data_IF_780362596950
#
_entry.id   IF_780362596950
#
_cell.length_a   1.000
_cell.length_b   1.000
_cell.length_c   1.000
_cell.angle_alpha   90.00
_cell.angle_beta   90.00
_cell.angle_gamma   90.00
#
_symmetry.space_group_name_H-M   'P 1'
#
loop_
_entity.id
_entity.type
_entity.pdbx_description
1 polymer ?
#
# COMPACT_ATOMS: atom_id res chain seq x y z
N UNK A 1 27.84 -17.30 -28.46
CA UNK A 1 29.28 -16.67 -28.72
C UNK A 1 30.18 -17.85 -29.38
N UNK A 2 30.74 -17.78 -30.16
CA UNK A 2 31.71 -18.83 -30.61
C UNK A 2 33.33 -18.24 -30.50
N UNK A 3 33.57 -19.24 -29.30
CA UNK A 3 34.81 -19.05 -28.69
C UNK A 3 35.81 -19.88 -28.81
N UNK A 4 37.36 -19.53 -28.81
CA UNK A 4 37.88 -20.44 -29.64
C UNK A 4 38.63 -21.16 -28.45
N UNK A 5 38.63 -21.21 -27.08
CA UNK A 5 39.09 -21.85 -25.75
C UNK A 5 37.60 -22.16 -25.38
N UNK A 6 37.76 -23.67 -24.95
CA UNK A 6 36.57 -24.27 -24.45
C UNK A 6 36.19 -23.44 -22.90
N UNK A 7 37.59 -23.66 -21.97
CA UNK A 7 37.34 -23.11 -20.62
C UNK A 7 37.12 -21.73 -20.51
N UNK A 8 37.61 -20.93 -20.99
CA UNK A 8 37.06 -19.49 -21.54
C UNK A 8 35.31 -19.44 -21.58
N UNK A 9 34.67 -20.45 -22.94
CA UNK A 9 33.49 -20.58 -22.74
C UNK A 9 32.59 -21.13 -21.66
N UNK A 10 33.20 -21.41 -21.58
CA UNK A 10 32.84 -22.85 -19.89
C UNK A 10 32.48 -21.48 -19.06
N UNK A 11 33.36 -20.72 -18.73
CA UNK A 11 33.58 -19.90 -17.53
C UNK A 11 32.60 -18.32 -17.63
N UNK A 12 32.57 -18.11 -18.96
CA UNK A 12 31.48 -16.77 -19.40
C UNK A 12 29.64 -17.56 -19.81
N UNK A 13 30.06 -18.77 -20.54
CA UNK A 13 28.61 -19.27 -19.95
C UNK A 13 28.11 -19.32 -18.36
N UNK A 14 28.91 -19.45 -17.37
CA UNK A 14 28.37 -19.96 -16.32
C UNK A 14 28.40 -18.67 -15.66
N UNK A 15 29.39 -17.47 -15.55
CA UNK A 15 30.05 -16.85 -14.86
C UNK A 15 29.29 -15.41 -15.20
N UNK A 16 29.06 -15.52 -16.63
CA UNK A 16 28.84 -14.20 -17.41
C UNK A 16 28.02 -13.08 -16.76
N UNK A 17 27.31 -13.69 -16.09
CA UNK A 17 26.01 -12.50 -15.39
C UNK A 17 26.59 -12.51 -14.29
N UNK A 18 27.26 -12.86 -13.61
CA UNK A 18 27.91 -12.85 -12.16
C UNK A 18 28.91 -11.88 -12.06
N UNK A 19 29.61 -11.70 -13.48
CA UNK A 19 30.91 -10.98 -13.54
C UNK A 19 30.57 -9.98 -13.81
N UNK A 20 29.67 -9.54 -14.97
CA UNK A 20 29.47 -8.34 -15.73
C UNK A 20 28.22 -7.85 -15.04
N UNK A 21 27.40 -8.21 -14.40
CA UNK A 21 25.59 -7.70 -13.82
C UNK A 21 25.46 -6.31 -13.57
N UNK A 22 26.57 -6.14 -12.14
CA UNK A 22 26.87 -4.90 -11.66
C UNK A 22 27.31 -3.79 -12.93
N UNK A 23 28.42 -4.06 -13.79
CA UNK A 23 28.38 -3.01 -14.76
C UNK A 23 27.62 -2.82 -16.05
N UNK A 24 26.81 -3.99 -16.44
CA UNK A 24 25.79 -3.50 -17.60
C UNK A 24 24.33 -2.88 -16.62
N UNK A 25 24.41 -3.13 -14.96
CA UNK A 25 23.64 -1.93 -14.26
C UNK A 25 24.16 -0.71 -14.19
N UNK A 26 25.28 -0.19 -14.20
CA UNK A 26 25.90 1.00 -14.34
C UNK A 26 25.57 1.70 -15.86
N UNK A 27 25.73 1.12 -17.11
CA UNK A 27 25.87 1.25 -18.05
C UNK A 27 24.13 1.73 -18.27
N UNK A 28 23.68 0.76 -18.21
CA UNK A 28 21.99 0.92 -18.36
C UNK A 28 21.35 1.98 -17.89
N UNK A 29 21.60 2.16 -16.54
CA UNK A 29 21.69 3.21 -15.55
C UNK A 29 21.80 5.07 -16.07
N UNK A 30 23.03 4.77 -16.35
CA UNK A 30 23.77 5.99 -16.71
C UNK A 30 22.92 6.51 -18.75
N UNK A 31 22.79 5.54 -18.78
CA UNK A 31 22.48 5.87 -20.62
C UNK A 31 20.78 5.77 -20.77
N UNK A 32 20.40 5.69 -19.68
CA UNK A 32 18.79 5.70 -19.83
C UNK A 32 18.35 7.13 -19.30
N UNK A 33 19.29 7.85 -18.28
CA UNK A 33 19.23 8.53 -17.10
C UNK A 33 19.52 9.81 -18.58
N UNK A 34 20.25 9.10 -19.20
CA UNK A 34 20.83 10.25 -20.57
C UNK A 34 19.79 10.43 -21.30
N UNK A 35 19.34 9.14 -22.25
CA UNK A 35 18.42 9.41 -23.03
C UNK A 35 16.85 9.65 -22.78
N UNK A 36 16.32 9.04 -21.58
CA UNK A 36 14.66 9.52 -21.48
C UNK A 36 14.92 10.35 -20.29
N UNK A 37 14.34 11.35 -20.88
CA UNK A 37 13.87 12.43 -19.59
C UNK A 37 12.77 11.87 -18.58
N UNK A 38 13.04 12.61 -17.56
CA UNK A 38 12.42 12.04 -16.36
C UNK A 38 11.04 12.27 -16.34
N UNK A 39 10.28 12.64 -17.02
CA UNK A 39 9.13 12.90 -17.45
C UNK A 39 8.06 11.90 -18.45
N UNK A 40 9.18 10.75 -19.26
CA UNK A 40 8.74 9.64 -19.83
C UNK A 40 9.08 8.59 -19.59
N UNK A 41 7.94 7.71 -19.33
CA UNK A 41 8.10 6.47 -19.56
C UNK A 41 8.24 5.74 -20.51
N UNK A 42 9.10 4.66 -20.45
CA UNK A 42 9.40 3.65 -21.72
C UNK A 42 9.34 2.65 -21.31
N UNK A 43 8.82 1.35 -22.02
CA UNK A 43 8.62 0.34 -21.72
C UNK A 43 9.25 -0.54 -22.89
N UNK A 44 9.94 -1.73 -22.39
CA UNK A 44 10.61 -2.53 -23.28
C UNK A 44 10.43 -3.48 -22.83
N UNK A 45 9.76 -4.58 -23.35
CA UNK A 45 9.51 -6.26 -23.18
C UNK A 45 11.20 -7.11 -23.49
N UNK A 46 11.65 -6.41 -24.41
CA UNK A 46 13.37 -7.42 -24.67
C UNK A 46 13.67 -6.72 -25.53
N UNK A 47 15.24 -6.35 -25.35
CA UNK A 47 16.04 -5.31 -26.24
C UNK A 47 17.27 -6.77 -26.79
N UNK A 48 17.68 -7.13 -27.70
CA UNK A 48 18.46 -7.98 -28.03
C UNK A 48 19.40 -7.07 -29.05
N UNK A 49 20.48 -7.27 -27.92
CA UNK A 49 21.75 -6.51 -28.74
C UNK A 49 22.82 -7.03 -29.03
N UNK A 50 22.81 -6.61 -30.28
CA UNK A 50 24.22 -8.06 -31.17
C UNK A 50 25.82 -7.06 -30.50
N UNK A 51 26.29 -7.96 -30.17
CA UNK A 51 27.48 -7.53 -29.37
C UNK A 51 28.94 -7.58 -30.42
N UNK A 52 28.69 -7.98 -31.62
CA UNK A 52 29.80 -8.45 -32.37
C UNK A 52 30.96 -9.23 -32.17
N UNK A 53 32.33 -9.39 -32.59
CA UNK A 53 33.45 -10.21 -32.09
C UNK A 53 34.60 -9.26 -31.60
N UNK A 54 34.42 -9.98 -29.96
CA UNK A 54 35.56 -9.67 -29.43
C UNK A 54 36.85 -9.77 -29.06
N UNK A 55 38.02 -9.31 -28.92
CA UNK A 55 39.49 -9.73 -28.41
C UNK A 55 39.54 -10.69 -27.26
N UNK A 56 40.40 -11.75 -27.20
CA UNK A 56 40.43 -12.59 -26.38
C UNK A 56 40.96 -12.03 -24.78
N UNK A 57 42.03 -10.81 -25.46
CA UNK A 57 43.06 -10.22 -23.98
C UNK A 57 42.43 -8.77 -23.92
N UNK A 58 41.55 -8.55 -24.36
CA UNK A 58 40.71 -6.77 -24.01
C UNK A 58 39.38 -7.54 -23.83
N UNK A 59 38.52 -8.33 -23.67
CA UNK A 59 37.20 -8.28 -23.72
C UNK A 59 36.51 -7.72 -22.63
N UNK A 60 37.53 -7.57 -21.09
CA UNK A 60 36.60 -6.93 -20.19
C UNK A 60 36.26 -5.20 -20.33
N UNK A 61 37.40 -5.01 -21.01
CA UNK A 61 37.35 -2.97 -21.33
C UNK A 61 36.41 -2.93 -22.73
N UNK A 62 36.64 -3.74 -23.28
CA UNK A 62 36.11 -3.77 -24.62
C UNK A 62 34.19 -3.44 -24.50
N UNK A 63 34.13 -4.63 -24.11
CA UNK A 63 32.74 -5.19 -23.30
C UNK A 63 32.13 -3.73 -23.12
N UNK A 64 32.69 -3.22 -21.92
CA UNK A 64 31.67 -2.14 -21.56
C UNK A 64 31.64 -1.02 -22.39
N UNK A 65 32.94 -0.53 -23.29
CA UNK A 65 32.54 0.07 -24.36
C UNK A 65 32.09 -0.21 -25.31
N UNK A 66 31.50 -0.95 -26.24
CA UNK A 66 30.68 -1.80 -26.79
C UNK A 66 29.44 -1.96 -26.37
N UNK A 67 29.21 -2.09 -25.21
CA UNK A 67 28.14 -2.09 -24.65
C UNK A 67 27.34 -1.21 -24.54
N UNK A 68 27.81 -0.28 -23.85
CA UNK A 68 27.29 1.02 -23.57
C UNK A 68 27.12 1.83 -25.36
N UNK A 69 27.71 1.90 -26.11
CA UNK A 69 27.46 2.02 -27.76
C UNK A 69 26.19 1.14 -28.10
N UNK A 70 26.33 0.09 -28.18
CA UNK A 70 25.41 -0.76 -28.79
C UNK A 70 24.11 -0.68 -27.95
N UNK A 71 23.78 -1.07 -26.58
CA UNK A 71 22.93 -0.39 -25.90
C UNK A 71 22.22 1.27 -26.16
N UNK A 72 22.75 2.26 -26.41
CA UNK A 72 22.58 3.26 -26.80
C UNK A 72 21.79 3.36 -27.88
N UNK A 73 22.55 2.78 -29.03
CA UNK A 73 21.88 2.73 -30.23
C UNK A 73 20.59 1.82 -30.55
N UNK A 74 21.02 0.64 -29.75
CA UNK A 74 19.82 -0.04 -30.12
C UNK A 74 17.97 0.86 -29.26
N UNK A 75 18.17 1.81 -27.71
CA UNK A 75 17.46 2.31 -27.15
C UNK A 75 17.37 3.38 -27.97
N UNK A 76 18.05 4.26 -29.17
CA UNK A 76 17.75 5.20 -29.48
C UNK A 76 16.73 4.66 -30.82
N UNK A 77 16.92 3.92 -31.23
CA UNK A 77 15.83 3.16 -32.38
C UNK A 77 14.56 3.16 -31.86
N UNK A 78 14.77 2.58 -30.38
CA UNK A 78 13.57 2.19 -30.10
C UNK A 78 12.41 3.07 -29.21
N UNK A 79 13.28 4.08 -29.06
CA UNK A 79 12.50 5.46 -28.68
C UNK A 79 11.97 6.24 -30.04
N UNK A 80 12.99 6.08 -31.06
CA UNK A 80 12.28 6.84 -32.35
C UNK A 80 11.31 5.81 -33.29
N UNK A 81 11.10 4.75 -32.70
CA UNK A 81 9.99 3.96 -33.22
C UNK A 81 8.68 4.34 -32.29
N UNK A 82 8.49 5.06 -31.06
CA UNK A 82 7.75 5.16 -30.43
C UNK A 82 6.40 6.12 -30.82
N UNK A 83 5.82 5.74 -31.91
CA UNK A 83 4.07 6.59 -32.37
C UNK A 83 3.62 7.04 -31.45
N UNK A 84 2.59 8.02 -30.65
CA UNK A 84 2.51 8.38 -30.20
C UNK A 84 0.71 7.73 -29.30
N UNK A 85 0.90 6.33 -30.04
CA UNK A 85 -0.38 5.23 -29.73
C UNK A 85 0.56 4.31 -29.12
N UNK A 86 1.58 3.87 -29.56
CA UNK A 86 2.68 3.03 -28.93
C UNK A 86 3.00 3.51 -27.51
N UNK A 87 3.12 4.74 -27.41
CA UNK A 87 3.74 5.95 -25.89
C UNK A 87 2.08 5.66 -24.64
N UNK A 88 1.14 5.87 -25.64
CA UNK A 88 -0.17 5.77 -25.06
C UNK A 88 0.02 4.51 -24.18
N UNK A 89 0.03 3.18 -25.00
CA UNK A 89 0.17 1.80 -24.84
C UNK A 89 0.88 1.50 -23.69
N UNK A 90 1.86 1.62 -23.97
CA UNK A 90 3.09 1.42 -23.00
C UNK A 90 2.48 1.94 -21.63
N UNK A 91 2.04 3.26 -21.39
CA UNK A 91 1.67 3.65 -20.12
C UNK A 91 0.31 3.13 -19.24
N UNK A 92 -0.25 3.03 -19.98
CA UNK A 92 -1.74 2.23 -19.92
C UNK A 92 -1.63 0.80 -19.23
N UNK A 93 -0.35 0.37 -20.17
CA UNK A 93 0.30 -1.22 -19.38
C UNK A 93 0.74 -0.96 -17.97
N UNK A 94 1.99 0.29 -18.36
CA UNK A 94 2.35 0.15 -16.94
C UNK A 94 1.76 0.81 -16.07
N UNK A 95 0.16 1.57 -16.13
CA UNK A 95 -0.51 1.69 -15.11
C UNK A 95 -1.65 0.61 -14.38
N UNK A 96 -1.35 -0.33 -15.66
CA UNK A 96 -1.94 -1.53 -15.02
C UNK A 96 -1.29 -2.32 -14.23
N UNK A 97 -0.11 -2.55 -14.35
CA UNK A 97 0.81 -3.13 -13.81
C UNK A 97 0.87 -2.67 -12.56
N UNK A 98 1.01 -1.35 -12.43
CA UNK A 98 1.27 -0.68 -10.82
C UNK A 98 -0.42 -1.36 -10.17
N UNK A 99 -1.37 -1.16 -10.99
CA UNK A 99 -2.92 -1.42 -10.42
C UNK A 99 -2.52 -2.97 -9.82
N UNK A 100 -2.38 -4.01 -10.51
CA UNK A 100 -2.43 -5.38 -10.10
C UNK A 100 -1.71 -5.45 -9.13
N UNK A 101 -0.30 -4.91 -8.88
CA UNK A 101 0.54 -5.08 -8.12
C UNK A 101 -0.12 -4.50 -6.89
N UNK A 102 -0.33 -3.52 -6.84
CA UNK A 102 -0.71 -2.31 -5.53
C UNK A 102 -1.91 -3.35 -5.07
N UNK A 103 -2.94 -3.28 -5.93
CA UNK A 103 -4.08 -4.91 -5.52
C UNK A 103 -3.73 -5.69 -4.58
N UNK A 104 -2.06 -6.07 -4.96
CA UNK A 104 -2.25 -7.86 -4.74
C UNK A 104 -1.75 -6.85 -3.18
N UNK A 105 -0.41 -6.75 -3.39
CA UNK A 105 0.16 -6.52 -2.16
C UNK A 105 0.12 -5.33 -1.66
N UNK A 106 -0.89 -4.10 -1.59
CA UNK A 106 -0.90 -2.72 -1.10
C UNK A 106 0.49 -2.25 -1.27
N UNK A 107 1.12 -2.49 -2.00
CA UNK A 107 2.64 -1.64 -2.18
C UNK A 107 2.58 -1.21 -3.56
N UNK A 108 4.03 -0.31 -3.68
CA UNK A 108 4.17 0.11 -5.21
C UNK A 108 5.26 -0.55 -6.14
N UNK A 109 5.11 -1.32 -7.06
CA UNK A 109 6.81 -1.32 -7.97
C UNK A 109 7.59 -0.92 -7.65
N UNK A 110 8.97 -1.54 -7.22
CA UNK A 110 10.08 -1.14 -7.24
C UNK A 110 10.71 0.34 -7.80
N UNK A 111 10.22 0.19 -9.21
CA UNK A 111 10.55 1.04 -10.65
C UNK A 111 10.09 2.68 -10.12
N UNK A 112 8.70 2.41 -9.18
CA UNK A 112 7.47 3.98 -9.25
C UNK A 112 8.21 4.34 -7.58
N UNK A 113 8.49 5.84 -7.96
CA UNK A 113 8.56 6.72 -6.74
C UNK A 113 7.11 6.74 -6.17
N UNK A 114 7.06 6.80 -4.61
CA UNK A 114 5.16 7.41 -4.15
C UNK A 114 4.92 8.98 -4.82
N UNK A 115 6.06 9.94 -5.04
CA UNK A 115 5.73 11.04 -5.72
C UNK A 115 5.13 10.94 -7.00
N UNK A 116 5.48 9.83 -7.84
CA UNK A 116 4.98 9.78 -8.93
C UNK A 116 3.71 8.70 -9.75
N UNK A 117 3.04 8.90 -8.79
CA UNK A 117 1.67 8.35 -8.18
C UNK A 117 0.40 9.27 -7.68
N UNK A 118 -0.25 9.20 -8.33
CA UNK A 118 -1.77 9.57 -7.89
C UNK A 118 -2.84 8.45 -8.31
N UNK A 119 -3.25 8.05 -7.01
CA UNK A 119 -4.36 7.20 -7.02
C UNK A 119 -6.09 7.50 -7.79
N UNK A 120 -5.52 8.65 -8.29
CA UNK A 120 -6.66 8.92 -9.36
C UNK A 120 -6.53 8.43 -11.26
N UNK A 121 -5.46 8.68 -11.32
CA UNK A 121 -5.03 7.98 -12.35
C UNK A 121 -5.00 6.90 -13.07
N UNK A 122 -6.12 5.80 -11.79
CA UNK A 122 -6.19 4.35 -12.04
C UNK A 122 -8.20 4.64 -12.16
N UNK A 123 -8.50 6.06 -12.40
CA UNK A 123 -10.08 6.05 -12.49
C UNK A 123 -10.09 6.45 -14.34
N UNK A 124 -8.75 7.07 -14.80
CA UNK A 124 -9.00 6.71 -16.14
C UNK A 124 -8.54 5.74 -17.42
N UNK A 125 -7.26 4.67 -16.33
CA UNK A 125 -6.95 3.69 -17.02
C UNK A 125 -8.52 2.33 -16.91
N UNK A 126 -9.48 2.83 -16.11
CA UNK A 126 -10.78 1.62 -15.48
C UNK A 126 -11.87 2.49 -16.69
N UNK A 127 -11.59 3.24 -17.34
CA UNK A 127 -12.52 3.72 -18.23
C UNK A 127 -11.94 3.32 -19.67
N UNK A 128 -10.65 3.48 -20.01
CA UNK A 128 -10.46 2.78 -21.40
C UNK A 128 -9.53 1.57 -21.61
N UNK A 129 -9.63 1.19 -20.70
CA UNK A 129 -9.80 -0.40 -21.04
C UNK A 129 -10.18 -1.35 -20.44
N UNK A 130 -10.67 -2.78 -21.26
CA UNK A 130 -11.27 -4.28 -20.03
C UNK A 130 -10.54 -4.79 -19.15
N UNK A 131 -9.13 -4.26 -19.37
CA UNK A 131 -8.39 -5.81 -18.48
C UNK A 131 -8.19 -5.76 -16.92
N UNK A 132 -8.90 -4.27 -16.79
CA UNK A 132 -8.73 -4.19 -15.14
C UNK A 132 -9.90 -4.76 -14.78
N UNK A 133 -10.98 -5.16 -15.07
CA UNK A 133 -12.76 -5.80 -14.93
C UNK A 133 -11.78 -6.81 -15.31
N UNK A 134 -11.39 -7.87 -16.25
CA UNK A 134 -11.32 -8.82 -16.07
C UNK A 134 -10.01 -9.11 -14.97
N UNK A 135 -9.36 -8.67 -14.59
CA UNK A 135 -8.46 -8.90 -13.07
C UNK A 135 -9.57 -8.93 -11.94
N UNK A 136 -10.39 -8.30 -11.61
CA UNK A 136 -11.55 -8.36 -11.19
C UNK A 136 -12.43 -9.44 -11.00
N UNK A 137 -12.80 -10.15 -12.30
CA UNK A 137 -13.42 -11.13 -12.56
C UNK A 137 -12.84 -12.54 -12.52
N UNK A 138 -11.26 -12.12 -12.66
CA UNK A 138 -10.80 -13.56 -12.25
C UNK A 138 -10.50 -13.87 -10.51
N UNK A 139 -10.42 -12.38 -10.16
CA UNK A 139 -10.47 -12.63 -8.53
C UNK A 139 -11.57 -12.18 -7.43
N UNK A 140 -12.80 -12.52 -7.86
CA UNK A 140 -13.95 -12.60 -7.40
C UNK A 140 -14.19 -13.01 -5.98
N UNK A 141 -13.02 -14.25 -5.96
CA UNK A 141 -13.02 -15.05 -4.42
C UNK A 141 -11.84 -14.19 -3.61
N UNK A 142 -11.15 -13.12 -3.95
CA UNK A 142 -9.80 -12.88 -3.31
C UNK A 142 -10.50 -11.82 -2.39
N UNK A 143 -10.74 -12.25 -0.98
CA UNK A 143 -11.11 -10.94 -0.10
C UNK A 143 -10.41 -9.53 0.58
N UNK A 144 -8.90 -10.23 0.00
CA UNK A 144 -7.89 -8.45 0.19
C UNK A 144 -8.13 -7.67 -0.92
N UNK A 145 -8.22 -8.45 -2.12
CA UNK A 145 -8.05 -7.17 -3.44
C UNK A 145 -8.89 -6.37 -3.22
N UNK A 146 -10.65 -7.12 -3.07
CA UNK A 146 -12.09 -6.50 -3.00
C UNK A 146 -12.13 -5.50 -2.16
N UNK A 147 -11.01 -6.16 -0.63
CA UNK A 147 -10.93 -4.43 0.59
C UNK A 147 -10.54 -3.57 0.37
N UNK A 148 -9.14 -4.07 -0.59
CA UNK A 148 -8.11 -2.87 -0.78
C UNK A 148 -8.69 -2.22 -1.85
N UNK A 149 -9.87 -2.63 -2.77
CA UNK A 149 -10.46 -1.87 -3.59
C UNK A 149 -11.80 -0.92 -2.88
N UNK A 150 -12.37 -1.08 -1.96
CA UNK A 150 -12.97 -0.85 -1.07
C UNK A 150 -12.53 0.83 -0.47
N UNK A 151 -11.29 0.42 -0.55
CA UNK A 151 -10.82 1.04 0.70
C UNK A 151 -9.75 2.40 0.51
N UNK A 152 -9.32 2.30 -0.89
CA UNK A 152 -8.24 2.62 -1.39
C UNK A 152 -8.10 3.03 -2.57
N UNK A 153 -9.28 2.88 -3.53
CA UNK A 153 -9.92 3.12 -4.73
C UNK A 153 -10.51 4.15 -4.58
N UNK A 154 -10.48 5.71 -5.79
CA UNK A 154 -11.39 6.77 -5.61
C UNK A 154 -12.37 6.19 -5.97
N UNK A 155 -13.14 6.80 -6.06
CA UNK A 155 -15.02 6.60 -5.79
C UNK A 155 -15.56 6.60 -7.34
N UNK A 156 -14.63 7.29 -8.43
CA UNK A 156 -15.61 7.14 -9.76
C UNK A 156 -14.68 5.26 -10.08
N UNK A 157 -13.70 4.95 -9.44
CA UNK A 157 -13.07 3.74 -9.98
C UNK A 157 -14.14 2.63 -9.07
N UNK A 158 -14.48 2.67 -7.75
CA UNK A 158 -15.61 2.27 -6.94
C UNK A 158 -17.20 1.88 -7.93
N UNK A 159 -17.40 3.08 -8.49
CA UNK A 159 -18.18 2.96 -9.09
C UNK A 159 -18.40 2.42 -10.30
N UNK A 160 -17.39 2.44 -11.44
CA UNK A 160 -17.32 1.65 -12.27
C UNK A 160 -17.14 0.13 -12.11
N UNK A 161 -16.27 0.05 -11.61
CA UNK A 161 -16.28 -1.95 -10.80
C UNK A 161 -17.62 -2.35 -10.24
N UNK A 162 -18.56 -1.46 -9.43
CA UNK A 162 -19.88 -1.48 -9.31
C UNK A 162 -20.91 -1.95 -10.29
N UNK A 163 -20.62 -0.86 -11.18
CA UNK A 163 -21.32 -0.43 -12.78
C UNK A 163 -20.98 -2.08 -13.61
N UNK A 164 -20.50 -2.49 -13.60
CA UNK A 164 -19.69 -3.40 -14.50
C UNK A 164 -20.04 -5.14 -14.13
N UNK A 165 -20.32 -4.99 -12.92
CA UNK A 165 -20.49 -6.59 -12.25
C UNK A 165 -22.20 -6.45 -12.25
N UNK A 166 -23.12 -7.05 -12.41
CA UNK A 166 -24.59 -7.20 -12.84
C UNK A 166 -24.84 -7.57 -11.29
N UNK A 167 -24.50 -8.25 -10.40
CA UNK A 167 -24.47 -8.64 -9.56
C UNK A 167 -24.26 -7.36 -7.98
N UNK A 168 -23.56 -6.81 -7.75
CA UNK A 168 -23.07 -5.68 -7.42
C UNK A 168 -23.56 -4.61 -7.18
N UNK A 169 -24.17 -4.35 -8.55
CA UNK A 169 -25.25 -3.26 -8.84
C UNK A 169 -26.85 -3.82 -8.48
N UNK A 170 -27.18 -5.08 -8.52
CA UNK A 170 -27.85 -5.12 -7.77
C UNK A 170 -27.99 -5.37 -6.32
N UNK A 171 -26.95 -5.29 -6.03
CA UNK A 171 -26.58 -5.05 -4.18
C UNK A 171 -26.41 -3.93 -3.90
N UNK A 172 -25.95 -2.67 -4.78
CA UNK A 172 -26.26 -1.30 -4.78
C UNK A 172 -27.69 -0.79 -4.81
N UNK A 173 -28.49 -1.51 -5.59
CA UNK A 173 -29.84 -0.76 -5.63
C UNK A 173 -30.52 -1.37 -4.47
N UNK A 174 -30.23 -2.53 -4.21
CA UNK A 174 -31.20 -3.11 -2.44
C UNK A 174 -30.87 -2.33 -1.37
N UNK A 175 -29.25 -1.90 -1.08
CA UNK A 175 -28.77 -0.60 -0.28
C UNK A 175 -29.53 0.41 0.09
N UNK A 176 -29.41 1.22 -1.40
CA UNK A 176 -30.19 2.05 -1.69
C UNK A 176 -31.69 1.99 -1.72
N UNK A 177 -32.77 1.08 -1.52
CA UNK A 177 -33.86 0.57 -1.18
C UNK A 177 -33.94 1.08 0.27
N UNK A 178 -33.28 -0.35 1.42
CA UNK A 178 -33.17 -0.08 2.74
C UNK A 178 -33.17 1.42 2.92
N UNK A 179 -31.96 2.27 2.33
CA UNK A 179 -31.97 3.29 2.77
C UNK A 179 -32.60 4.58 2.86
N UNK A 180 -33.81 4.00 1.63
CA UNK A 180 -34.81 4.93 1.53
C UNK A 180 -36.40 4.66 2.56
N UNK A 181 -36.39 3.17 2.55
CA UNK A 181 -37.26 2.79 3.39
C UNK A 181 -36.61 3.18 4.86
N UNK A 182 -35.22 3.84 5.79
CA UNK A 182 -35.04 3.93 6.88
C UNK A 182 -35.69 5.55 6.85
N UNK A 183 -35.05 6.34 5.71
CA UNK A 183 -35.53 7.90 5.55
C UNK A 183 -36.79 8.13 6.00
N UNK A 184 -38.00 7.20 5.68
CA UNK A 184 -39.21 7.19 5.83
C UNK A 184 -39.44 6.75 7.89
N UNK A 185 -38.47 6.85 8.29
CA UNK A 185 -38.62 6.65 9.69
C UNK A 185 -38.30 7.59 10.75
N UNK A 186 -38.12 8.92 9.94
CA UNK A 186 -37.56 10.32 10.39
C UNK A 186 -36.66 10.11 11.35
N UNK A 187 -35.78 9.33 10.68
CA UNK A 187 -34.01 9.18 11.98
C UNK A 187 -32.83 10.16 11.48
N UNK A 188 -33.17 11.57 12.18
CA UNK A 188 -32.70 12.80 11.62
C UNK A 188 -30.77 12.16 12.07
N UNK A 189 -30.40 11.36 12.52
CA UNK A 189 -29.25 11.15 12.69
C UNK A 189 -28.60 9.91 12.05
N UNK A 190 -29.26 9.39 10.92
CA UNK A 190 -28.62 8.34 9.73
C UNK A 190 -28.28 8.86 8.89
N UNK A 191 -27.83 9.01 8.16
CA UNK A 191 -27.13 9.47 6.93
C UNK A 191 -25.91 8.63 5.96
N UNK A 192 -26.21 8.34 4.93
CA UNK A 192 -24.98 7.32 4.16
C UNK A 192 -24.70 8.40 2.96
N UNK A 193 -23.31 8.37 3.05
CA UNK A 193 -22.54 8.77 1.83
C UNK A 193 -22.73 8.21 0.67
N UNK A 194 -22.83 8.36 -0.51
CA UNK A 194 -22.99 7.40 -1.65
C UNK A 194 -21.21 6.60 -1.33
N UNK A 195 -20.08 7.08 -1.41
CA UNK A 195 -18.98 6.73 -0.97
C UNK A 195 -19.07 5.22 0.41
N UNK A 196 -19.87 5.36 1.45
CA UNK A 196 -20.29 4.84 2.21
C UNK A 196 -20.60 3.28 1.51
N UNK A 197 -21.84 3.76 0.71
CA UNK A 197 -22.69 2.54 0.20
C UNK A 197 -21.56 1.69 -1.01
N UNK A 198 -21.08 2.16 -1.78
CA UNK A 198 -20.26 2.10 -2.75
C UNK A 198 -18.81 0.93 -1.83
N UNK A 199 -18.33 1.51 -1.19
CA UNK A 199 -17.50 0.69 0.19
C UNK A 199 -17.76 -0.84 0.47
N UNK A 200 -19.26 -1.02 0.95
CA UNK A 200 -19.86 -1.79 1.47
C UNK A 200 -20.51 -2.88 0.45
N UNK A 201 -21.11 -2.51 -0.41
CA UNK A 201 -21.08 -3.54 -1.75
C UNK A 201 -19.50 -4.24 -2.16
N UNK A 202 -18.82 -3.24 -2.53
CA UNK A 202 -16.92 -3.67 -2.62
C UNK A 202 -16.39 -4.21 -1.32
N UNK A 203 -16.57 -4.18 -0.49
CA UNK A 203 -16.27 -5.18 0.93
C UNK A 203 -16.98 -6.47 1.10
N UNK A 204 -18.46 -6.73 0.28
CA UNK A 204 -18.93 -7.80 0.58
C UNK A 204 -18.92 -8.73 -0.73
N UNK A 205 -17.88 -7.60 -1.75
CA UNK A 205 -18.37 -8.64 -3.44
C UNK A 205 -17.91 -10.25 -3.23
N UNK A 206 -16.93 -10.46 -2.82
CA UNK A 206 -16.57 -12.06 -2.85
C UNK A 206 -17.38 -13.09 -2.18
N UNK A 207 -18.34 -12.36 -1.13
CA UNK A 207 -19.91 -13.20 -0.76
C UNK A 207 -20.73 -13.51 -1.95
N UNK A 208 -21.38 -11.58 -2.12
CA UNK A 208 -22.21 -11.56 -3.38
C UNK A 208 -21.88 -12.36 -4.43
N UNK A 209 -21.07 -12.73 -4.66
CA UNK A 209 -20.75 -13.08 -6.42
C UNK A 209 -21.00 -15.08 -5.68
N UNK A 210 -21.25 -15.31 -4.76
CA UNK A 210 -21.08 -16.54 -4.37
C UNK A 210 -22.61 -17.01 -3.99
N UNK A 211 -23.29 -16.05 -4.01
CA UNK A 211 -24.78 -15.87 -3.06
C UNK A 211 -25.84 -15.59 -3.98
N UNK A 212 -26.99 -16.69 -4.38
CA UNK A 212 -28.17 -16.34 -4.34
C UNK A 212 -28.93 -15.51 -3.91
N UNK A 213 -28.91 -15.01 -2.64
CA UNK A 213 -29.62 -14.42 -1.99
C UNK A 213 -28.89 -13.02 -1.16
N UNK A 214 -28.40 -11.96 -2.18
CA UNK A 214 -27.84 -11.18 -1.90
C UNK A 214 -28.15 -10.10 -0.36
N UNK A 215 -29.42 -10.33 -0.19
CA UNK A 215 -30.05 -9.42 1.28
C UNK A 215 -29.29 -10.06 2.84
N UNK A 216 -29.41 -11.26 2.06
CA UNK A 216 -28.60 -12.29 3.46
C UNK A 216 -27.45 -11.47 4.09
N UNK A 217 -26.48 -11.19 2.83
CA UNK A 217 -25.16 -11.23 2.88
C UNK A 217 -24.84 -9.76 2.74
N UNK A 218 -25.79 -8.80 2.41
CA UNK A 218 -25.55 -7.19 2.96
C UNK A 218 -26.15 -6.50 4.60
N UNK A 219 -26.84 -7.83 4.93
CA UNK A 219 -27.81 -7.20 6.07
C UNK A 219 -26.87 -7.02 7.32
N UNK A 220 -25.98 -7.65 7.46
CA UNK A 220 -25.52 -7.87 8.64
C UNK A 220 -24.19 -6.49 8.53
N UNK A 221 -23.43 -6.25 7.55
CA UNK A 221 -22.66 -5.19 7.32
C UNK A 221 -23.81 -4.20 7.23
N UNK A 222 -24.47 -4.12 6.78
CA UNK A 222 -25.59 -2.95 6.99
C UNK A 222 -25.62 -2.29 8.01
N UNK A 223 -26.37 -3.42 9.32
CA UNK A 223 -26.96 -3.31 9.78
C UNK A 223 -26.15 -2.50 11.42
N UNK A 224 -24.18 -3.12 11.34
CA UNK A 224 -23.20 -3.00 11.73
C UNK A 224 -22.91 -1.36 11.62
N UNK A 225 -23.12 -1.04 9.84
CA UNK A 225 -22.91 0.72 9.68
C UNK A 225 -23.87 1.67 10.16
N UNK A 226 -24.80 0.99 10.28
CA UNK A 226 -26.12 1.87 10.97
C UNK A 226 -25.82 2.40 12.51
N UNK A 227 -25.09 1.04 13.14
CA UNK A 227 -24.83 1.39 14.89
C UNK A 227 -23.30 2.07 15.10
N UNK A 228 -22.56 2.11 14.22
CA UNK A 228 -21.35 2.88 13.84
C UNK A 228 -21.93 4.50 13.85
N UNK A 229 -23.14 4.87 13.31
CA UNK A 229 -23.72 6.20 12.96
C UNK A 229 -24.38 6.97 13.83
N UNK A 230 -24.85 6.02 15.11
CA UNK A 230 -25.86 6.17 16.10
C UNK A 230 -24.79 6.18 17.34
N UNK A 231 -24.63 7.49 18.21
CA UNK A 231 -24.12 7.36 19.60
C UNK A 231 -24.79 6.36 20.62
N UNK A 232 -26.27 6.60 20.68
CA UNK A 232 -26.89 5.68 21.43
C UNK A 232 -27.58 4.64 21.22
N UNK A 233 -26.48 3.32 21.75
CA UNK A 233 -27.25 1.56 21.15
C UNK A 233 -28.58 1.40 21.36
N UNK A 234 -29.03 1.83 22.36
CA UNK A 234 -30.30 1.52 22.26
C UNK A 234 -31.29 2.34 21.13
N UNK A 235 -30.66 3.06 20.87
CA UNK A 235 -31.64 3.83 19.83
C UNK A 235 -30.96 3.23 18.12
N UNK A 236 -30.09 3.07 17.86
CA UNK A 236 -29.22 2.14 16.96
C UNK A 236 -30.19 1.07 17.04
N UNK A 237 -30.01 0.02 17.79
CA UNK A 237 -30.73 -1.24 18.19
C UNK A 237 -32.57 -1.24 17.86
N UNK A 238 -33.02 -0.02 18.32
CA UNK A 238 -34.48 0.10 17.93
C UNK A 238 -34.75 0.92 16.56
N UNK A 239 -33.52 1.23 15.96
CA UNK A 239 -33.69 1.31 14.44
C UNK A 239 -33.87 -0.02 13.89
N UNK A 240 -32.91 -0.64 14.39
CA UNK A 240 -32.12 -1.77 13.25
C UNK A 240 -33.53 -2.84 13.63
N UNK A 241 -34.19 -2.74 14.59
CA UNK A 241 -35.00 -3.87 14.65
C UNK A 241 -36.56 -3.71 13.78
N UNK A 242 -36.55 -2.05 13.68
CA UNK A 242 -38.08 -1.45 13.30
C UNK A 242 -38.02 -1.92 11.33
N UNK A 243 -36.32 -2.24 11.37
CA UNK A 243 -35.83 -2.30 9.61
C UNK A 243 -36.11 -3.93 9.61
N UNK A 244 -35.51 -4.82 10.93
CA UNK A 244 -35.56 -6.01 10.51
C UNK A 244 -36.60 -6.22 10.12
N UNK A 245 -37.93 -5.86 11.14
CA UNK A 245 -39.80 -6.03 11.16
C UNK A 245 -40.00 -6.20 9.65
N UNK A 246 -39.37 -4.93 9.10
CA UNK A 246 -40.19 -4.10 7.74
C UNK A 246 -39.70 -5.00 6.56
N UNK A 247 -38.44 -5.41 6.36
CA UNK A 247 -37.90 -5.87 5.53
C UNK A 247 -37.60 -8.12 6.07
N UNK A 248 -37.62 -8.41 6.83
CA UNK A 248 -37.95 -9.69 6.81
C UNK A 248 -39.33 -10.41 6.57
N UNK A 249 -40.18 -9.30 6.28
CA UNK A 249 -41.82 -9.49 5.64
C UNK A 249 -41.78 -9.58 3.94
N UNK A 250 -40.55 -9.05 3.14
CA UNK A 250 -40.02 -8.58 1.88
C UNK A 250 -38.59 -9.54 1.61
N UNK A 251 -38.07 -9.82 2.59
CA UNK A 251 -36.71 -10.20 2.09
C UNK A 251 -36.35 -11.32 2.91
N UNK A 252 -35.30 -12.08 2.53
CA UNK A 252 -35.08 -13.25 3.46
C UNK A 252 -33.79 -12.89 4.83
N UNK A 253 -34.29 -12.10 5.63
CA UNK A 253 -33.32 -11.00 6.50
C UNK A 253 -33.51 -11.84 8.01
N UNK A 254 -32.35 -12.23 8.60
CA UNK A 254 -32.26 -12.95 9.96
C UNK A 254 -32.96 -11.72 10.55
N UNK A 255 -34.02 -12.47 11.69
CA UNK A 255 -34.84 -11.65 12.74
C UNK A 255 -33.91 -11.31 13.34
N UNK A 256 -32.17 -11.23 13.84
CA UNK A 256 -31.51 -11.04 14.85
C UNK A 256 -30.37 -10.62 14.73
N UNK A 257 -29.92 -9.42 14.84
CA UNK A 257 -28.49 -9.40 14.92
C UNK A 257 -28.06 -9.21 16.56
N UNK A 258 -27.15 -10.19 16.78
CA UNK A 258 -26.81 -10.12 18.10
C UNK A 258 -25.76 -8.22 18.51
N UNK A 259 -26.11 -7.68 18.83
CA UNK A 259 -24.87 -6.48 19.11
C UNK A 259 -23.48 -7.58 19.66
N UNK A 260 -22.55 -7.28 19.41
CA UNK A 260 -21.64 -8.16 19.29
C UNK A 260 -21.11 -8.80 18.23
N UNK A 261 -21.87 -9.14 17.27
CA UNK A 261 -21.34 -9.73 16.06
C UNK A 261 -20.78 -8.55 14.46
N UNK A 262 -19.39 -8.88 15.11
CA UNK A 262 -18.98 -7.59 13.79
C UNK A 262 -18.97 -8.07 12.51
N UNK A 263 -19.79 -7.77 11.77
CA UNK A 263 -20.82 -7.58 10.21
C UNK A 263 -19.43 -8.14 9.69
N UNK A 264 -18.07 -7.91 9.29
CA UNK A 264 -17.26 -8.00 8.98
C UNK A 264 -15.73 -8.26 9.62
N UNK A 265 -16.03 -9.93 10.28
CA UNK A 265 -14.81 -10.72 10.42
C UNK A 265 -13.55 -10.62 9.44
N UNK A 266 -13.07 -9.31 9.47
CA UNK A 266 -11.44 -8.81 9.31
C UNK A 266 -10.98 -10.35 9.90
N UNK A 267 -10.97 -11.14 8.89
CA UNK A 267 -9.46 -12.61 9.41
C UNK A 267 -8.17 -11.57 9.09
N UNK A 268 -7.75 -11.55 9.56
CA UNK A 268 -6.32 -11.03 9.37
C UNK A 268 -5.70 -11.97 8.70
N UNK A 269 -5.25 -12.44 7.62
CA UNK A 269 -4.76 -12.77 6.51
C UNK A 269 -3.57 -13.45 7.28
N UNK A 270 -3.49 -14.69 7.61
CA UNK A 270 -2.19 -15.76 7.88
C UNK A 270 -0.90 -15.00 8.13
N UNK A 271 -0.66 -14.61 9.27
CA UNK A 271 0.87 -13.79 9.07
C UNK A 271 1.84 -14.88 8.30
N UNK A 272 2.44 -14.38 7.15
CA UNK A 272 3.24 -15.07 6.22
C UNK A 272 4.54 -15.48 7.31
N UNK A 273 4.71 -16.62 7.63
CA UNK A 273 5.48 -17.32 7.89
C UNK A 273 6.94 -16.82 7.35
N UNK A 274 7.94 -15.94 7.88
CA UNK A 274 8.80 -15.49 6.85
C UNK A 274 9.45 -16.34 6.32
N UNK A 275 9.22 -16.96 5.02
CA UNK A 275 9.86 -17.72 4.04
C UNK A 275 11.45 -17.35 3.95
N UNK A 276 12.65 -18.19 3.24
CA UNK A 276 13.72 -17.83 2.80
C UNK A 276 13.81 -16.75 1.79
N UNK A 277 12.53 -16.18 1.35
CA UNK A 277 12.81 -15.07 0.30
C UNK A 277 13.01 -13.42 1.17
N UNK A 278 13.83 -13.23 1.06
CA UNK A 278 14.19 -11.56 1.02
C UNK A 278 13.74 -10.40 0.63
N UNK A 279 12.29 -10.67 0.73
CA UNK A 279 11.32 -9.78 -0.15
C UNK A 279 11.79 -8.13 0.25
N UNK A 280 11.61 -7.43 -0.46
CA UNK A 280 12.21 -6.08 -0.54
C UNK A 280 11.04 -5.13 -0.50
N UNK A 281 10.83 -4.07 0.10
CA UNK A 281 10.14 -2.97 -0.11
C UNK A 281 10.06 -1.67 0.33
N UNK A 282 10.78 -0.77 -1.12
CA UNK A 282 11.08 0.76 -0.85
C UNK A 282 9.69 1.53 0.27
N UNK A 283 10.08 2.23 0.73
CA UNK A 283 9.43 2.81 2.52
C UNK A 283 10.02 4.62 1.88
N UNK A 284 8.66 5.09 2.19
CA UNK A 284 9.44 7.07 1.93
C UNK A 284 9.30 7.24 3.30
N UNK A 285 9.52 7.03 4.30
CA UNK A 285 8.99 7.45 5.68
C UNK A 285 10.00 6.47 6.73
N UNK A 286 11.19 6.16 5.99
CA UNK A 286 12.18 5.36 7.06
C UNK A 286 12.73 5.79 8.46
N UNK A 287 12.35 7.42 8.48
CA UNK A 287 13.32 7.60 9.76
C UNK A 287 12.45 7.73 10.93
N UNK A 288 10.98 7.29 10.74
CA UNK A 288 9.84 6.75 12.14
C UNK A 288 10.51 5.94 12.80
N UNK A 289 12.12 5.79 12.37
CA UNK A 289 12.50 4.21 13.02
C UNK A 289 13.12 5.23 14.65
N UNK A 290 13.11 5.98 14.46
CA UNK A 290 13.83 7.29 15.38
C UNK A 290 12.45 7.32 16.32
N UNK A 291 12.00 7.17 16.54
CA UNK A 291 10.83 7.61 17.36
C UNK A 291 9.94 6.30 17.83
N UNK A 292 10.49 5.21 17.93
CA UNK A 292 10.44 3.84 18.09
C UNK A 292 10.15 4.00 19.95
N UNK A 293 11.14 4.57 20.28
CA UNK A 293 10.79 3.91 21.59
C UNK A 293 9.76 4.46 22.50
N UNK A 294 9.29 5.70 21.86
CA UNK A 294 8.12 6.37 22.43
C UNK A 294 6.49 5.78 22.06
N UNK A 295 6.47 4.70 21.12
CA UNK A 295 5.51 4.27 20.40
C UNK A 295 4.41 3.74 21.39
N UNK A 296 5.29 3.10 21.84
CA UNK A 296 3.90 2.55 23.14
C UNK A 296 3.44 3.11 24.25
N UNK A 297 4.15 4.47 25.13
CA UNK A 297 3.23 5.53 25.75
C UNK A 297 2.71 5.94 24.85
N UNK A 298 2.65 6.41 23.67
CA UNK A 298 1.78 6.89 22.79
C UNK A 298 0.42 6.16 22.98
N UNK A 299 0.39 5.08 22.33
CA UNK A 299 -0.60 3.96 21.61
C UNK A 299 -1.28 3.40 23.21
N UNK A 300 -0.38 3.43 24.21
CA UNK A 300 -1.30 3.36 26.17
C UNK A 300 -2.29 4.63 26.30
N UNK A 301 -1.54 5.85 25.83
CA UNK A 301 -2.01 7.25 26.07
C UNK A 301 -3.82 7.09 25.37
N UNK A 302 -3.18 6.99 23.94
CA UNK A 302 -4.29 6.98 22.60
C UNK A 302 -5.52 6.05 23.03
N UNK A 303 -5.34 4.77 24.23
CA UNK A 303 -6.21 3.66 24.28
C UNK A 303 -6.33 3.26 23.08
N UNK A 304 -4.93 2.56 22.64
CA UNK A 304 -5.45 1.51 21.20
C UNK A 304 -4.41 0.38 21.79
N UNK A 305 -3.78 0.38 22.80
CA UNK A 305 -2.90 -0.64 23.19
C UNK A 305 -3.26 -0.89 24.81
N UNK A 306 -3.47 -2.01 25.62
CA UNK A 306 -4.29 -1.82 26.24
C UNK A 306 -3.73 -3.62 26.81
N UNK A 307 -3.71 -3.85 27.80
CA UNK A 307 -3.04 -5.26 28.43
C UNK A 307 -2.37 -6.19 27.88
N UNK A 308 -1.43 -5.85 26.53
CA UNK A 308 -1.01 -6.14 25.88
C UNK A 308 -1.15 -6.74 24.29
N UNK A 309 -2.73 -6.31 24.02
CA UNK A 309 -3.42 -6.19 22.75
C UNK A 309 -4.04 -5.25 22.56
N UNK A 310 -4.11 -4.84 21.22
CA UNK A 310 -4.54 -3.83 20.74
C UNK A 310 -6.33 -4.19 20.77
N UNK A 311 -6.61 -2.82 21.32
CA UNK A 311 -7.86 -2.59 21.82
C UNK A 311 -9.45 -2.93 20.77
N UNK A 312 -9.10 -3.11 19.22
CA UNK A 312 -9.52 -3.38 18.50
C UNK A 312 -8.82 -3.71 16.82
N UNK A 313 -9.43 -3.60 16.01
CA UNK A 313 -9.00 -4.19 14.33
C UNK A 313 -8.57 -2.24 13.70
N UNK A 314 -9.61 -1.61 14.39
CA UNK A 314 -9.15 -0.32 14.29
C UNK A 314 -8.67 0.26 14.85
N UNK A 315 -8.75 0.09 15.66
CA UNK A 315 -7.18 0.64 16.86
C UNK A 315 -6.29 0.36 16.19
N UNK A 316 -5.60 -0.70 15.78
CA UNK A 316 -4.76 -0.98 15.41
C UNK A 316 -4.60 -0.37 13.43
N UNK A 317 -5.29 -0.55 12.90
CA UNK A 317 -5.28 0.86 11.86
C UNK A 317 -4.97 2.24 12.14
N UNK A 318 -5.69 2.47 12.98
CA UNK A 318 -5.76 3.92 13.46
C UNK A 318 -4.18 4.02 13.98
N UNK A 319 -3.32 2.98 14.72
CA UNK A 319 -2.03 3.15 15.04
C UNK A 319 -1.10 3.15 13.79
N UNK A 320 -1.15 2.98 13.02
CA UNK A 320 -0.69 2.79 11.47
C UNK A 320 -0.80 4.31 10.98
N UNK A 321 -1.76 4.61 10.84
CA UNK A 321 -1.98 5.93 10.36
C UNK A 321 -1.59 6.93 11.69
N UNK A 322 -1.26 7.05 12.64
CA UNK A 322 -0.62 8.05 14.02
C UNK A 322 0.63 7.86 13.10
N UNK A 323 1.41 6.70 13.14
CA UNK A 323 2.90 6.85 12.89
C UNK A 323 2.86 7.22 11.34
N UNK A 324 2.36 7.10 10.39
CA UNK A 324 2.30 7.80 9.01
C UNK A 324 2.32 9.31 9.21
N UNK A 325 1.34 9.79 10.25
CA UNK A 325 1.38 11.26 10.70
C UNK A 325 2.06 11.55 11.34
N UNK A 326 2.84 10.98 12.34
CA UNK A 326 4.35 11.60 13.13
C UNK A 326 5.52 12.27 11.80
N UNK A 327 5.22 10.82 10.73
CA UNK A 327 6.34 10.65 9.44
C UNK A 327 6.00 12.54 9.21
N UNK A 328 4.88 12.34 8.75
CA UNK A 328 4.41 13.12 7.43
C UNK A 328 3.57 14.98 8.09
N UNK A 329 3.06 14.25 9.11
CA UNK A 329 2.05 15.51 9.29
C UNK A 329 0.56 15.33 8.26
N UNK A 330 0.70 14.65 7.23
CA UNK A 330 -0.83 14.55 6.69
C UNK A 330 -1.47 13.40 7.32
N UNK A 331 -2.68 13.52 6.78
CA UNK A 331 -3.89 12.21 7.13
C UNK A 331 -4.30 11.74 6.25
N UNK A 332 -5.12 10.44 6.22
CA UNK A 332 -5.53 9.66 5.09
C UNK A 332 -4.67 9.82 4.37
N UNK A 333 -3.21 9.43 4.58
CA UNK A 333 -2.13 8.05 3.67
C UNK A 333 -2.67 7.09 2.96
N UNK A 334 -2.52 6.89 1.68
CA UNK A 334 -2.58 5.79 1.00
C UNK A 334 -1.70 4.81 1.20
N UNK A 335 -2.69 3.18 1.29
CA UNK A 335 -1.42 1.93 2.34
C UNK A 335 -0.34 2.13 1.55
N UNK A 336 -0.19 2.07 0.18
CA UNK A 336 1.57 1.84 -0.08
C UNK A 336 2.55 2.70 0.78
N UNK A 337 2.04 3.67 1.49
CA UNK A 337 2.91 4.76 1.87
C UNK A 337 3.01 4.56 3.44
N UNK A 338 2.66 3.41 3.51
CA UNK A 338 2.68 2.80 5.13
C UNK A 338 2.67 1.32 5.59
N UNK A 339 4.00 0.92 4.61
CA UNK A 339 4.11 -0.36 4.77
C UNK A 339 5.05 -1.05 5.69
N UNK A 340 6.30 0.14 6.34
CA UNK A 340 7.08 0.31 7.49
C UNK A 340 5.85 0.27 8.70
N UNK A 341 5.20 1.02 8.66
CA UNK A 341 4.25 1.12 9.47
C UNK A 341 3.08 0.38 9.91
N UNK A 342 2.87 -0.50 9.05
CA UNK A 342 2.25 -1.70 9.06
C UNK A 342 3.10 -2.74 9.94
N UNK A 343 4.15 -2.57 9.52
CA UNK A 343 5.44 -3.88 9.92
C UNK A 343 5.61 -3.46 11.21
N UNK A 344 5.82 -2.24 11.57
CA UNK A 344 6.24 -1.28 12.90
C UNK A 344 5.26 -1.84 13.88
N UNK A 345 4.28 -1.71 13.67
CA UNK A 345 2.50 -1.85 14.35
C UNK A 345 2.48 -3.61 14.43
N UNK A 346 3.37 -4.32 13.46
CA UNK A 346 2.99 -5.56 13.56
C UNK A 346 1.86 -6.31 13.11
N UNK A 347 1.00 -5.51 11.74
CA UNK A 347 0.24 -5.53 10.70
C UNK A 347 0.82 -6.66 9.86
N UNK A 348 0.35 -7.37 9.18
CA UNK A 348 0.59 -8.36 8.17
C UNK A 348 0.86 -6.80 6.85
N UNK A 349 1.79 -7.39 6.04
CA UNK A 349 1.96 -6.13 4.90
C UNK A 349 1.08 -6.41 3.70
N UNK A 350 0.23 -7.55 3.74
CA UNK A 350 -0.91 -8.06 2.26
C UNK A 350 -2.12 -7.27 3.28
N UNK A 351 -2.33 -7.16 4.57
CA UNK A 351 -3.38 -6.48 5.25
C UNK A 351 -3.69 -5.34 4.80
N UNK A 352 -4.98 -4.75 4.30
CA UNK A 352 -5.52 -3.85 3.66
C UNK A 352 -5.75 -2.75 4.70
N UNK A 353 -5.62 -1.50 4.71
CA UNK A 353 -5.91 -0.53 5.39
C UNK A 353 -7.01 0.35 4.71
N UNK A 354 -7.38 0.74 5.89
CA UNK A 354 -8.80 2.05 5.69
C UNK A 354 -7.96 3.23 5.38
N UNK A 355 -7.98 3.51 4.32
CA UNK A 355 -7.71 5.27 3.85
C UNK A 355 -8.11 6.16 4.90
N UNK A 356 -9.42 6.48 4.61
CA UNK A 356 -10.01 7.42 5.27
C UNK A 356 -10.13 7.43 7.14
N UNK A 357 -9.48 7.19 7.28
CA UNK A 357 -9.18 6.93 8.85
C UNK A 357 -9.16 8.37 9.70
N UNK A 358 -9.90 9.38 10.28
CA UNK A 358 -10.31 10.69 10.39
C UNK A 358 -8.89 10.58 11.65
N UNK A 359 -7.71 11.17 12.23
CA UNK A 359 -7.33 11.63 13.21
C UNK A 359 -8.06 12.72 14.12
N UNK A 360 -8.70 12.52 14.76
CA UNK A 360 -9.05 13.31 16.06
C UNK A 360 -8.07 14.00 16.60
N UNK A 361 -9.07 15.71 17.14
CA UNK A 361 -7.69 16.45 17.42
C UNK A 361 -7.43 15.91 18.62
N UNK A 362 -7.61 14.76 19.70
CA UNK A 362 -6.61 14.44 20.87
C UNK A 362 -5.49 13.82 19.98
N UNK A 363 -5.66 12.63 19.33
CA UNK A 363 -4.76 12.53 18.26
C UNK A 363 -3.54 12.77 17.95
N UNK A 364 -4.00 14.09 16.89
CA UNK A 364 -3.03 15.19 16.56
C UNK A 364 -2.34 15.73 17.94
N UNK A 365 -2.42 15.74 18.97
CA UNK A 365 -2.26 16.75 19.88
C UNK A 365 -1.10 15.94 20.79
N UNK A 366 -1.27 14.54 20.69
CA UNK A 366 -0.66 13.86 21.44
C UNK A 366 0.66 13.82 20.23
N UNK A 367 0.24 13.38 19.02
CA UNK A 367 1.61 13.50 18.44
C UNK A 367 2.21 14.47 18.07
N UNK A 368 1.95 15.77 18.21
CA UNK A 368 2.70 17.06 18.22
C UNK A 368 3.59 16.89 19.58
N UNK A 369 2.89 16.50 20.75
CA UNK A 369 3.90 16.37 22.12
C UNK A 369 4.29 15.62 21.75
N UNK A 370 4.72 14.56 21.17
CA UNK A 370 5.47 13.71 21.22
C UNK A 370 7.10 14.21 20.43
N UNK A 371 6.54 15.19 19.11
CA UNK A 371 7.69 15.50 18.52
C UNK A 371 8.13 16.17 18.91
N UNK A 372 7.54 17.16 19.53
CA UNK A 372 8.20 18.24 20.38
C UNK A 372 8.91 18.28 21.71
N UNK A 373 8.89 16.81 22.32
CA UNK A 373 9.27 16.13 23.40
C UNK A 373 10.59 15.81 22.81
N UNK A 374 10.76 15.03 21.59
CA UNK A 374 11.55 14.79 20.83
C UNK A 374 12.87 15.62 20.47
N UNK A 375 12.29 16.60 19.88
CA UNK A 375 13.33 17.81 19.59
C UNK A 375 13.56 18.63 20.95
N UNK A 376 12.93 18.70 22.04
CA UNK A 376 13.50 19.16 22.93
C UNK A 376 14.49 17.92 24.01
N UNK A 377 14.03 16.78 23.51
CA UNK A 377 15.38 15.63 23.85
C UNK A 377 16.65 16.08 23.46
N UNK A 378 16.86 16.01 22.04
CA UNK A 378 17.63 15.64 21.19
C UNK A 378 18.18 17.31 20.83
N UNK A 379 18.83 17.44 22.04
CA UNK A 379 19.23 19.23 22.13
C UNK A 379 19.99 19.65 21.08
N UNK A 380 20.76 18.82 20.18
CA UNK A 380 21.73 19.27 19.08
C UNK A 380 20.74 20.18 17.40
N UNK A 381 19.26 19.61 17.97
CA UNK A 381 18.69 19.95 17.10
C UNK A 381 17.89 21.66 17.40
N UNK A 382 18.29 22.29 18.58
CA UNK A 382 17.99 23.44 18.92
C UNK A 382 16.35 23.97 18.50
N UNK A 383 16.74 24.71 17.59
CA UNK A 383 15.07 25.35 17.24
C UNK A 383 14.21 24.94 16.41
N UNK A 384 14.84 23.56 16.28
CA UNK A 384 14.02 23.09 14.80
C UNK A 384 12.83 22.81 15.26
N UNK A 385 11.90 23.16 14.06
CA UNK A 385 10.05 23.03 14.35
C UNK A 385 10.14 21.50 13.73
N UNK A 386 8.76 20.82 14.47
CA UNK A 386 7.72 19.75 13.77
C UNK A 386 8.39 19.26 12.53
N UNK A 387 8.04 20.46 11.26
CA UNK A 387 8.17 20.24 9.99
C UNK A 387 10.10 20.57 9.70
N UNK A 388 10.83 21.02 10.43
CA UNK A 388 11.95 20.81 10.20
C UNK A 388 12.43 19.49 10.54
N UNK A 389 11.79 18.67 11.54
CA UNK A 389 12.03 17.40 12.25
C UNK A 389 11.98 16.20 10.93
N UNK A 390 10.34 16.72 10.80
CA UNK A 390 9.85 15.73 9.89
C UNK A 390 10.99 15.62 8.72
N UNK A 391 11.09 16.87 7.67
CA UNK A 391 11.93 17.01 6.44
C UNK A 391 13.20 16.14 6.44
N UNK A 392 14.07 16.72 7.86
CA UNK A 392 15.24 16.47 7.61
C UNK A 392 15.33 14.81 8.60
N UNK A 393 14.42 14.23 9.29
CA UNK A 393 14.81 12.80 9.86
C UNK A 393 14.02 11.87 9.69
N UNK A 394 12.51 12.05 9.51
CA UNK A 394 11.33 11.32 9.64
C UNK A 394 10.80 10.81 7.75
N UNK A 395 10.73 11.98 6.87
CA UNK A 395 10.65 11.77 5.70
C UNK A 395 12.16 11.17 5.13
N UNK A 396 12.20 9.91 5.03
CA UNK A 396 13.69 9.56 4.67
C UNK A 396 13.71 8.07 3.59
N UNK A 397 13.64 8.14 2.36
CA UNK A 397 14.03 6.56 1.89
C UNK A 397 14.41 5.89 2.44
N UNK A 398 14.20 4.61 2.09
CA UNK A 398 14.61 3.00 2.74
C UNK A 398 13.98 1.71 2.12
N UNK A 399 14.83 0.79 2.12
CA UNK A 399 14.29 -0.21 1.78
C UNK A 399 14.73 -1.09 3.07
N UNK A 400 13.59 -1.65 3.37
CA UNK A 400 12.92 -2.53 3.96
C UNK A 400 13.06 -4.12 3.53
N UNK A 401 13.61 -4.81 4.35
CA UNK A 401 13.91 -6.23 3.92
C UNK A 401 13.52 -6.96 4.73
N UNK A 402 12.83 -8.20 4.68
CA UNK A 402 12.55 -9.27 5.23
C UNK A 402 13.47 -10.04 5.36
N UNK A 403 13.84 -10.80 6.57
CA UNK A 403 14.48 -12.06 6.86
C UNK A 403 13.80 -13.17 7.99
N UNK A 404 14.59 -14.23 7.81
CA UNK A 404 13.75 -15.12 8.77
C UNK A 404 14.00 -15.01 10.24
N UNK A 405 14.11 -13.98 10.63
CA UNK A 405 14.26 -13.67 12.10
C UNK A 405 13.55 -12.26 12.42
N UNK A 406 13.44 -11.72 11.25
CA UNK A 406 12.50 -10.16 11.11
C UNK A 406 12.97 -9.35 10.21
N UNK A 407 13.49 -8.04 10.44
CA UNK A 407 12.99 -6.84 9.40
C UNK A 407 15.00 -6.17 9.47
N UNK A 408 15.51 -6.16 8.06
CA UNK A 408 16.41 -5.20 8.12
C UNK A 408 15.97 -3.89 7.89
N UNK A 409 15.85 -2.69 7.72
CA UNK A 409 15.56 -1.23 7.43
C UNK A 409 16.95 -0.69 6.87
N UNK A 410 17.50 -0.22 5.90
CA UNK A 410 18.57 0.46 5.48
C UNK A 410 17.87 1.83 5.04
N UNK A 411 18.74 2.72 5.65
CA UNK A 411 18.04 4.33 5.59
C UNK A 411 19.12 5.00 4.48
N UNK A 412 17.86 6.16 3.71
CA UNK A 412 19.25 7.09 2.88
C UNK A 412 19.99 7.78 3.87
N UNK A 413 21.02 7.95 3.45
CA UNK A 413 22.11 8.71 4.38
C UNK A 413 22.35 10.24 3.26
N UNK A 414 22.14 11.29 4.18
CA UNK A 414 22.32 12.35 3.81
C UNK A 414 23.77 13.27 5.32
N UNK A 415 24.04 14.36 4.24
CA UNK A 415 24.96 14.89 5.12
C UNK A 415 24.71 15.36 6.75
N UNK A 416 23.06 16.01 6.43
CA UNK A 416 22.60 15.99 8.21
C UNK A 416 22.62 15.29 9.43
N UNK A 417 22.65 13.83 8.65
CA UNK A 417 22.89 12.54 9.62
C UNK A 417 24.19 12.92 10.44
N UNK A 418 24.79 13.16 10.41
CA UNK A 418 25.92 13.37 11.40
C UNK A 418 25.45 13.92 12.99
N UNK A 419 24.21 14.46 12.84
CA UNK A 419 23.63 14.84 14.35
C UNK A 419 23.11 13.84 14.67
N UNK A 420 22.42 12.47 13.93
CA UNK A 420 22.59 11.79 14.57
C UNK A 420 23.60 11.06 15.82
N UNK A 421 24.69 10.63 15.75
CA UNK A 421 25.42 10.64 16.98
C UNK A 421 25.56 11.05 18.43
N UNK A 422 24.64 12.04 18.34
CA UNK A 422 24.31 12.84 19.55
C UNK A 422 22.46 12.39 19.93
N UNK A 423 21.56 11.64 19.22
CA UNK A 423 20.34 11.36 19.56
C UNK A 423 20.50 10.75 20.82
N UNK A 424 19.84 10.92 22.06
CA UNK A 424 20.33 10.09 23.65
C UNK A 424 19.68 9.11 23.88
N UNK A 425 19.00 7.99 22.54
CA UNK A 425 18.35 7.01 22.83
C UNK A 425 19.07 6.33 21.85
N UNK A 426 19.00 4.97 21.94
CA UNK A 426 19.13 3.73 20.40
C UNK A 426 18.46 3.81 19.74
N UNK A 427 18.57 3.62 18.84
CA UNK A 427 17.56 3.33 17.41
C UNK A 427 18.24 2.14 16.39
N UNK A 428 19.43 1.41 16.56
CA UNK A 428 19.77 0.67 15.80
C UNK A 428 18.81 -0.99 15.75
N UNK A 429 18.03 -1.21 17.05
CA UNK A 429 17.61 -2.20 17.25
C UNK A 429 15.61 -1.62 17.68
N UNK A 430 15.02 -2.05 16.93
CA UNK A 430 13.91 -1.59 17.34
C UNK A 430 13.14 -2.73 17.80
N UNK A 431 12.27 -3.05 18.91
CA UNK A 431 11.86 -4.17 19.38
C UNK A 431 10.35 -4.02 20.00
N UNK A 432 9.31 -4.11 19.95
CA UNK A 432 7.90 -4.08 20.29
C UNK A 432 7.07 -4.60 21.02
N UNK A 433 5.95 -4.36 21.94
CA UNK A 433 5.66 -5.45 22.80
C UNK A 433 4.55 -5.97 21.87
N UNK A 434 4.09 -5.63 21.15
CA UNK A 434 2.87 -6.69 20.39
C UNK A 434 3.51 -7.30 19.20
N UNK A 435 4.52 -7.54 19.08
CA UNK A 435 5.57 -8.32 17.93
C UNK A 435 6.46 -9.15 18.11
N UNK A 436 7.01 -9.99 17.94
CA UNK A 436 8.44 -11.10 18.01
C UNK A 436 9.63 -10.62 17.86
N UNK A 437 9.51 -10.13 16.58
CA UNK A 437 10.79 -9.75 15.50
C UNK A 437 11.24 -8.50 15.82
N UNK A 438 12.40 -8.09 15.77
CA UNK A 438 13.47 -7.21 15.22
C UNK A 438 13.14 -6.57 14.19
N UNK A 439 13.25 -5.16 14.24
CA UNK A 439 13.26 -4.41 12.89
C UNK A 439 15.38 -3.61 13.30
N UNK A 440 16.31 -4.67 12.81
CA UNK A 440 17.68 -3.98 12.55
C UNK A 440 17.79 -2.75 11.66
N UNK A 441 18.48 -1.32 12.20
CA UNK A 441 18.59 -0.44 11.02
C UNK A 441 19.65 -0.36 10.82
N UNK A 442 20.11 -0.10 9.62
CA UNK A 442 21.42 0.04 9.54
C UNK A 442 21.19 2.05 8.14
N UNK A 443 21.38 2.62 9.52
CA UNK A 443 21.45 4.27 9.22
C UNK A 443 22.83 4.56 7.96
#
# INVERSE_FOLDING_TARGET
MNCSDEWQALNLRSNFAQTFQLQIQEIIDKVCSELVPEDQLVRIDSLQIEMGKFSQHSFRTDFEIVFAYKFEQALREQLAKNSPEEKRIAIQFANEEIFEFFLETGNLPWWIGEKDIDLTMFSLAVFEGNMIFRFFDTQREDVVIWRRAAWQMPQATKIALIQFFPELLTALDLLKQWINDISGLQTSEISFSGEMIEELVLMCAPAIFKTSDVSSVLWLPFADAIRRQVRDENVADAVIQNLVSALALKENIPETVSAGQHALIVEMPAEKVFDAANEKYFVSHAGIILLTPFFKQLFDQLELFKDGEWTSFEAHMKAVHILGFLSTGQQRLPEYSLTLEKVICGMPEAMPIQRDIDLTETDVANCNELLQAVISHWSVLKNTSIDGLRGNFLVRDGLLTSHETGWQLQVERKTIDVLLAQIPWGFTTAAFPWRRDLILTEW
#
